data_IF_980106586439
#
_entry.id   IF_980106586439
#
_cell.length_a   1.000
_cell.length_b   1.000
_cell.length_c   1.000
_cell.angle_alpha   90.00
_cell.angle_beta   90.00
_cell.angle_gamma   90.00
#
_symmetry.space_group_name_H-M   'P 1'
#
loop_
_entity.id
_entity.type
_entity.pdbx_description
1 polymer ?
#
# COMPACT_ATOMS: atom_id res chain seq x y z
N UNK A 1 57.13 22.18 -29.43
CA UNK A 1 55.64 22.46 -28.69
C UNK A 1 55.83 21.29 -27.24
N UNK A 2 56.79 21.44 -25.88
CA UNK A 2 56.16 21.09 -24.81
C UNK A 2 54.85 20.16 -24.55
N UNK A 3 54.58 19.07 -24.56
CA UNK A 3 53.37 18.35 -23.35
C UNK A 3 53.32 18.68 -21.72
N UNK A 4 53.39 19.77 -21.80
CA UNK A 4 53.17 19.61 -20.07
C UNK A 4 52.54 18.26 -19.60
N UNK A 5 53.27 17.40 -19.08
CA UNK A 5 52.48 15.95 -18.35
C UNK A 5 52.00 16.97 -17.11
N UNK A 6 50.87 17.09 -16.56
CA UNK A 6 49.98 17.27 -15.68
C UNK A 6 50.05 15.81 -14.84
N UNK A 7 51.41 15.94 -13.50
CA UNK A 7 51.16 15.00 -12.87
C UNK A 7 50.32 14.52 -11.63
N UNK A 8 49.57 13.64 -11.74
CA UNK A 8 48.55 13.17 -11.13
C UNK A 8 49.04 12.82 -10.03
N UNK A 9 48.32 13.26 -8.85
CA UNK A 9 48.46 12.98 -7.47
C UNK A 9 47.74 11.79 -7.38
N UNK A 10 48.51 10.73 -7.18
CA UNK A 10 48.14 9.06 -6.81
C UNK A 10 47.67 8.40 -5.56
N UNK A 11 47.06 9.69 -4.73
CA UNK A 11 46.69 9.11 -3.39
C UNK A 11 45.37 9.60 -2.59
N UNK A 12 45.10 11.14 -2.73
CA UNK A 12 43.39 11.56 -2.43
C UNK A 12 41.99 11.23 -3.43
N UNK A 13 41.83 10.69 -4.68
CA UNK A 13 41.05 10.41 -5.48
C UNK A 13 40.25 9.15 -5.36
N UNK A 14 40.78 8.02 -4.17
CA UNK A 14 40.12 7.08 -4.17
C UNK A 14 39.18 7.09 -2.93
N UNK A 15 39.49 7.84 -1.92
CA UNK A 15 38.68 7.76 -0.58
C UNK A 15 37.71 8.69 -0.81
N UNK A 16 37.57 10.01 -1.29
CA UNK A 16 36.29 10.81 -2.02
C UNK A 16 35.01 10.07 -2.60
N UNK A 17 35.91 8.96 -3.56
CA UNK A 17 35.22 8.37 -4.52
C UNK A 17 34.31 7.09 -3.85
N UNK A 18 35.35 6.75 -2.85
CA UNK A 18 34.55 5.63 -1.92
C UNK A 18 33.64 6.39 -1.08
N UNK A 19 33.65 7.10 -0.28
CA UNK A 19 32.77 8.06 0.64
C UNK A 19 31.18 8.57 -0.39
N UNK A 20 31.96 8.65 -1.58
CA UNK A 20 30.46 9.45 -2.72
C UNK A 20 29.64 8.27 -2.33
N UNK A 21 30.31 6.90 -3.29
CA UNK A 21 29.88 5.83 -3.65
C UNK A 21 29.05 5.48 -2.18
N UNK A 22 29.26 5.36 -1.15
CA UNK A 22 28.81 4.93 0.13
C UNK A 22 27.65 5.53 0.69
N UNK A 23 27.51 7.35 0.13
CA UNK A 23 26.54 7.92 0.33
C UNK A 23 25.62 7.95 -0.45
N UNK A 24 25.72 7.59 -1.59
CA UNK A 24 24.79 6.94 -2.92
C UNK A 24 23.93 5.75 -2.65
N UNK A 25 24.77 4.83 -2.55
CA UNK A 25 24.28 3.37 -1.87
C UNK A 25 23.00 3.87 -0.98
N UNK A 26 23.52 4.31 0.47
CA UNK A 26 22.66 4.53 1.55
C UNK A 26 21.72 5.29 1.47
N UNK A 27 21.59 6.49 0.54
CA UNK A 27 20.81 7.18 -0.06
C UNK A 27 19.54 6.29 -0.77
N UNK A 28 20.20 5.56 -1.62
CA UNK A 28 19.37 5.00 -2.93
C UNK A 28 18.41 3.86 -1.94
N UNK A 29 19.05 3.28 -0.93
CA UNK A 29 18.35 2.32 -0.01
C UNK A 29 17.16 2.73 0.95
N UNK A 30 17.55 4.05 1.24
CA UNK A 30 16.52 5.25 1.95
C UNK A 30 15.31 5.72 1.40
N UNK A 31 15.73 5.74 -0.17
CA UNK A 31 14.47 6.03 -1.20
C UNK A 31 13.75 4.35 -1.47
N UNK A 32 14.42 3.51 -1.60
CA UNK A 32 13.92 2.16 -1.95
C UNK A 32 12.59 1.68 -0.27
N UNK A 33 13.20 1.86 0.80
CA UNK A 33 12.94 1.45 1.83
C UNK A 33 11.26 2.24 1.81
N UNK A 34 11.34 3.68 1.54
CA UNK A 34 10.35 5.09 1.91
C UNK A 34 9.49 4.71 0.82
N UNK A 35 9.79 3.85 -0.11
CA UNK A 35 8.61 3.52 -1.53
C UNK A 35 8.13 2.00 -1.29
N UNK A 36 8.74 1.53 -0.68
CA UNK A 36 8.34 -0.07 -0.69
C UNK A 36 7.46 0.13 1.11
N UNK A 37 7.75 1.04 1.38
CA UNK A 37 7.15 0.90 2.99
C UNK A 37 5.87 1.63 2.72
N UNK A 38 5.37 2.84 1.72
CA UNK A 38 4.21 3.20 1.31
C UNK A 38 2.51 2.16 1.51
N UNK A 39 2.99 1.39 0.36
CA UNK A 39 2.05 0.08 0.30
C UNK A 39 1.47 -0.50 1.47
N UNK A 40 2.65 -0.90 2.20
CA UNK A 40 2.73 -1.67 3.43
C UNK A 40 2.02 -0.86 4.72
N UNK A 41 2.25 0.17 4.54
CA UNK A 41 1.47 1.45 5.62
C UNK A 41 -0.20 1.50 5.57
N UNK A 42 -0.42 1.80 3.99
CA UNK A 42 -1.99 1.82 3.68
C UNK A 42 -2.52 0.38 3.90
N UNK A 43 -2.10 -0.47 3.55
CA UNK A 43 -2.82 -1.93 4.25
C UNK A 43 -3.04 -1.89 5.20
N UNK A 44 -1.45 -2.05 6.25
CA UNK A 44 -1.71 -1.98 7.89
C UNK A 44 -2.82 -0.95 8.68
N UNK A 45 -2.76 0.31 8.07
CA UNK A 45 -4.29 1.13 8.64
C UNK A 45 -5.34 0.59 8.21
N UNK A 46 -5.32 -0.21 7.26
CA UNK A 46 -7.05 -0.86 7.24
C UNK A 46 -7.05 -2.14 8.22
N UNK A 47 -6.10 -2.86 7.54
CA UNK A 47 -5.81 -4.07 9.19
C UNK A 47 -6.20 -3.81 10.83
N UNK A 48 -5.32 -2.77 10.62
CA UNK A 48 -5.70 -2.03 12.26
C UNK A 48 -7.00 -1.82 12.81
N UNK A 49 -8.18 -1.24 12.00
CA UNK A 49 -9.80 -0.71 11.71
C UNK A 49 -10.37 -2.20 12.14
N UNK A 50 -9.75 -3.15 11.29
CA UNK A 50 -10.49 -4.42 11.22
C UNK A 50 -9.74 -5.21 13.06
N UNK A 51 -8.80 -5.45 13.18
CA UNK A 51 -8.42 -6.31 14.34
C UNK A 51 -8.74 -5.68 15.51
N UNK A 52 -8.93 -3.67 15.69
CA UNK A 52 -9.63 -3.09 16.79
C UNK A 52 -10.92 -2.94 17.07
N UNK A 53 -11.53 -3.73 16.10
CA UNK A 53 -13.56 -4.26 15.58
C UNK A 53 -13.57 -5.63 16.62
N UNK A 54 -12.46 -6.77 16.52
CA UNK A 54 -12.50 -8.33 16.70
C UNK A 54 -12.24 -8.55 15.83
N UNK A 55 -12.00 -8.68 14.49
CA UNK A 55 -11.61 -9.60 13.12
C UNK A 55 -10.55 -9.41 12.43
N UNK A 56 -9.89 -10.60 12.44
CA UNK A 56 -8.63 -10.65 11.96
C UNK A 56 -8.71 -10.56 10.36
N UNK A 57 -8.59 -9.81 9.34
CA UNK A 57 -8.23 -10.42 7.86
C UNK A 57 -6.79 -10.54 7.70
N UNK A 58 -6.57 -12.37 7.63
CA UNK A 58 -5.88 -13.47 7.18
C UNK A 58 -5.68 -13.23 5.74
N UNK A 59 -6.46 -12.71 5.00
CA UNK A 59 -6.58 -12.58 3.70
C UNK A 59 -6.26 -11.49 2.69
N UNK A 60 -5.56 -10.63 3.45
CA UNK A 60 -4.99 -9.34 2.94
C UNK A 60 -4.20 -9.45 1.67
N UNK A 61 -3.11 -10.60 1.91
CA UNK A 61 -2.12 -10.78 0.73
C UNK A 61 -2.76 -10.75 -0.64
N UNK A 62 -4.11 -11.87 -0.30
CA UNK A 62 -4.63 -12.50 -1.41
C UNK A 62 -5.47 -10.77 -2.20
N UNK A 63 -5.61 -9.82 -1.12
CA UNK A 63 -6.94 -8.96 -1.92
C UNK A 63 -5.85 -7.66 -2.59
N UNK A 64 -4.86 -7.53 -1.83
CA UNK A 64 -3.76 -7.32 -2.42
C UNK A 64 -3.19 -7.27 -4.22
N UNK A 65 -2.94 -8.66 -4.07
CA UNK A 65 -3.09 -9.56 -5.45
C UNK A 65 -4.02 -8.96 -6.57
N UNK A 66 -5.04 -9.04 -5.61
CA UNK A 66 -6.08 -8.87 -6.85
C UNK A 66 -6.44 -6.96 -6.91
N UNK A 67 -5.55 -6.58 -5.79
CA UNK A 67 -5.55 -4.80 -6.28
C UNK A 67 -4.60 -4.35 -7.51
N UNK A 68 -3.45 -5.21 -7.08
CA UNK A 68 -1.92 -5.19 -8.00
C UNK A 68 -2.68 -5.54 -9.59
N UNK A 69 -3.00 -6.96 -9.54
CA UNK A 69 -3.49 -6.96 -11.09
C UNK A 69 -4.67 -5.96 -11.41
N UNK A 70 -5.71 -5.19 -10.68
CA UNK A 70 -7.04 -4.59 -11.16
C UNK A 70 -5.95 -3.39 -11.64
N UNK A 71 -5.02 -2.94 -10.40
CA UNK A 71 -4.39 -1.61 -10.81
C UNK A 71 -3.28 -1.48 -12.72
N UNK A 72 -2.80 -2.59 -12.31
CA UNK A 72 -2.34 -2.87 -13.70
C UNK A 72 -3.36 -2.74 -14.96
N UNK A 73 -4.21 -3.75 -14.94
CA UNK A 73 -5.28 -3.79 -15.80
C UNK A 73 -6.04 -2.19 -16.13
N UNK A 74 -6.18 -1.62 -15.14
CA UNK A 74 -7.26 -0.79 -15.27
C UNK A 74 -6.24 0.87 -15.90
N UNK A 75 -5.22 0.51 -15.45
CA UNK A 75 -4.12 1.48 -15.97
C UNK A 75 -3.41 1.39 -17.08
N UNK A 76 -3.57 -0.07 -17.56
CA UNK A 76 -3.23 -0.49 -19.01
C UNK A 76 -4.49 -0.18 -20.06
N UNK A 77 -5.91 -0.64 -19.99
CA UNK A 77 -6.76 -0.88 -20.23
C UNK A 77 -7.64 0.43 -20.57
N UNK A 78 -7.49 1.53 -19.83
CA UNK A 78 -8.09 2.98 -19.35
C UNK A 78 -7.47 4.06 -19.73
N UNK A 79 -6.04 3.65 -19.46
CA UNK A 79 -4.91 4.67 -19.42
C UNK A 79 -5.28 5.96 -18.78
N UNK A 80 -5.89 5.56 -17.55
CA UNK A 80 -6.15 6.32 -16.29
C UNK A 80 -6.49 5.86 -15.09
N UNK A 81 -5.36 6.98 -14.26
CA UNK A 81 -4.82 6.44 -12.83
C UNK A 81 -5.84 6.71 -12.22
N UNK A 82 -6.80 7.33 -12.43
CA UNK A 82 -8.06 7.80 -11.33
C UNK A 82 -9.06 6.68 -11.54
N UNK A 83 -9.36 5.69 -12.85
CA UNK A 83 -10.46 4.68 -12.74
C UNK A 83 -9.12 3.43 -12.34
N UNK A 84 -8.25 3.56 -12.42
CA UNK A 84 -7.54 1.99 -11.89
C UNK A 84 -7.51 2.47 -10.15
N UNK A 85 -7.54 3.37 -9.30
CA UNK A 85 -7.89 3.71 -8.26
C UNK A 85 -9.47 2.98 -7.69
N UNK A 86 -10.01 3.53 -8.46
CA UNK A 86 -11.51 3.58 -8.63
C UNK A 86 -12.17 2.20 -8.52
N UNK A 87 -11.83 1.77 -9.87
CA UNK A 87 -11.80 -0.04 -9.74
C UNK A 87 -11.23 -0.92 -8.92
N UNK A 88 -10.37 -0.61 -7.97
CA UNK A 88 -9.28 -1.23 -7.30
C UNK A 88 -10.32 -1.18 -5.71
N UNK A 89 -10.40 0.43 -5.49
CA UNK A 89 -11.72 -0.10 -4.29
C UNK A 89 -13.02 -0.29 -4.67
N UNK A 90 -13.61 -1.06 -5.94
CA UNK A 90 -14.82 -1.82 -6.15
C UNK A 90 -14.00 -3.30 -5.39
N UNK A 91 -12.89 -3.47 -6.40
CA UNK A 91 -12.71 -4.88 -6.67
C UNK A 91 -12.37 -5.50 -4.55
N UNK A 92 -11.61 -4.09 -3.57
CA UNK A 92 -11.04 -4.38 -2.54
C UNK A 92 -12.56 -4.73 -1.75
N UNK A 93 -13.51 -3.48 -2.14
CA UNK A 93 -14.79 -3.82 -0.93
C UNK A 93 -15.67 -4.81 -1.52
N UNK A 94 -15.73 -5.45 -2.81
CA UNK A 94 -16.01 -6.99 -2.74
C UNK A 94 -15.79 -7.93 -2.23
N UNK A 95 -13.92 -8.12 -2.03
CA UNK A 95 -13.59 -8.74 -1.58
C UNK A 95 -13.53 -8.51 -0.02
N UNK A 96 -13.49 -7.17 0.47
CA UNK A 96 -13.72 -7.07 1.74
C UNK A 96 -15.03 -7.80 2.35
N UNK A 97 -16.26 -7.35 1.78
CA UNK A 97 -17.72 -7.95 1.90
C UNK A 97 -17.21 -9.49 1.91
N UNK A 98 -16.85 -10.31 0.58
CA UNK A 98 -16.74 -11.84 1.02
C UNK A 98 -16.05 -12.32 2.23
N UNK A 99 -14.81 -11.44 2.76
CA UNK A 99 -14.33 -11.61 3.74
C UNK A 99 -14.94 -11.77 5.12
N UNK A 100 -15.82 -10.48 5.02
CA UNK A 100 -16.88 -9.83 6.76
C UNK A 100 -18.08 -11.19 6.75
N UNK A 101 -18.63 -11.38 5.29
CA UNK A 101 -19.83 -12.72 5.17
C UNK A 101 -18.92 -13.63 5.80
N UNK A 102 -18.05 -14.27 5.29
CA UNK A 102 -18.02 -15.25 6.05
C UNK A 102 -17.17 -15.47 7.43
N UNK A 103 -16.57 -14.72 7.89
CA UNK A 103 -15.86 -14.49 9.10
C UNK A 103 -17.15 -13.88 10.49
N UNK A 104 -17.84 -12.74 9.58
CA UNK A 104 -18.40 -12.09 10.59
C UNK A 104 -20.45 -13.08 10.51
N UNK A 105 -20.52 -12.94 9.36
CA UNK A 105 -22.46 -13.65 9.40
C UNK A 105 -22.40 -15.00 9.66
N UNK A 106 -21.50 -16.01 8.81
CA UNK A 106 -21.36 -17.18 8.99
C UNK A 106 -19.90 -17.53 9.81
N UNK A 107 -19.24 -17.00 11.03
CA UNK A 107 -18.56 -17.47 12.05
C UNK A 107 -17.69 -18.54 11.33
N UNK A 108 -16.90 -18.56 10.06
CA UNK A 108 -15.85 -19.15 9.85
C UNK A 108 -14.98 -18.75 11.03
N UNK A 109 -13.53 -19.67 10.69
CA UNK A 109 -12.73 -19.40 11.38
C UNK A 109 -11.78 -18.88 10.41
N UNK A 110 -11.68 -17.34 10.82
CA UNK A 110 -10.85 -16.40 10.02
C UNK A 110 -9.27 -16.68 9.63
N UNK A 111 -8.48 -17.81 10.51
CA UNK A 111 -7.58 -18.00 9.80
C UNK A 111 -7.72 -19.04 8.59
N UNK A 112 -8.33 -19.91 8.24
CA UNK A 112 -9.12 -20.73 7.65
C UNK A 112 -9.39 -19.99 6.54
N UNK A 113 -10.49 -18.99 6.22
CA UNK A 113 -10.89 -18.62 5.43
C UNK A 113 -9.78 -17.44 4.51
N UNK A 114 -8.90 -16.82 5.12
CA UNK A 114 -8.13 -16.11 5.05
C UNK A 114 -7.18 -16.83 3.92
N UNK A 115 -6.35 -17.60 4.56
CA UNK A 115 -5.53 -18.73 3.65
C UNK A 115 -6.53 -19.07 2.50
N UNK A 116 -7.31 -19.67 2.66
CA UNK A 116 -8.44 -20.19 1.32
C UNK A 116 -8.73 -18.89 0.04
N UNK A 117 -8.57 -17.63 0.88
CA UNK A 117 -8.38 -16.23 -0.14
C UNK A 117 -7.44 -15.98 -0.55
N UNK A 118 -6.49 -16.30 -0.09
CA UNK A 118 -4.78 -15.79 -0.69
C UNK A 118 -4.98 -17.14 -1.52
N UNK A 119 -4.82 -18.42 -1.38
CA UNK A 119 -4.59 -19.02 -2.36
C UNK A 119 -5.87 -19.18 -3.52
N UNK A 120 -6.73 -18.78 -3.38
CA UNK A 120 -7.36 -18.57 -5.05
C UNK A 120 -6.90 -17.09 -5.73
N UNK A 121 -6.83 -16.20 -4.68
CA UNK A 121 -5.88 -14.85 -5.64
C UNK A 121 -4.82 -15.42 -6.31
N UNK A 122 -3.90 -16.08 -5.30
CA UNK A 122 -2.67 -16.27 -6.43
C UNK A 122 -3.12 -17.11 -7.81
N UNK A 123 -3.93 -18.25 -7.45
CA UNK A 123 -3.99 -18.76 -8.85
C UNK A 123 -5.27 -17.78 -9.45
N UNK A 124 -6.15 -17.10 -9.15
CA UNK A 124 -6.82 -16.76 -10.63
C UNK A 124 -5.99 -14.96 -10.88
N UNK A 125 -5.32 -14.30 -9.87
CA UNK A 125 -4.20 -13.69 -10.59
C UNK A 125 -3.29 -14.11 -11.02
N UNK A 126 -2.81 -14.66 -10.94
CA UNK A 126 -1.12 -15.44 -12.05
C UNK A 126 -2.42 -15.78 -13.39
N UNK A 127 -3.59 -16.50 -13.46
CA UNK A 127 -4.38 -16.94 -14.78
C UNK A 127 -4.45 -15.57 -15.33
N UNK A 128 -4.92 -14.82 -14.81
CA UNK A 128 -5.38 -13.77 -15.29
C UNK A 128 -4.36 -12.98 -15.70
N UNK A 129 -3.45 -12.38 -14.95
CA UNK A 129 -2.28 -11.73 -15.72
C UNK A 129 -1.39 -12.87 -16.75
N UNK A 130 -0.92 -14.24 -16.73
CA UNK A 130 -0.78 -14.73 -18.50
C UNK A 130 -1.32 -13.90 -19.39
N UNK A 131 -3.00 -14.30 -19.12
CA UNK A 131 -3.78 -13.55 -20.19
C UNK A 131 -3.86 -12.43 -20.95
N UNK A 132 -3.36 -11.57 -20.20
CA UNK A 132 -2.82 -10.20 -20.41
C UNK A 132 -1.38 -10.10 -20.92
N UNK A 133 -0.45 -10.97 -20.68
CA UNK A 133 1.02 -10.89 -20.87
C UNK A 133 1.43 -10.58 -22.13
N UNK A 134 0.46 -11.14 -23.24
CA UNK A 134 0.72 -11.68 -24.50
C UNK A 134 0.37 -10.17 -25.72
N UNK A 135 -0.26 -8.51 -24.47
CA UNK A 135 -0.78 -7.81 -24.99
C UNK A 135 -0.07 -6.80 -24.88
N UNK A 136 1.38 -6.62 -24.68
CA UNK A 136 2.14 -5.94 -23.48
C UNK A 136 2.79 -5.47 -24.26
N UNK A 137 2.70 -4.47 -24.64
CA UNK A 137 3.65 -3.26 -25.53
C UNK A 137 3.17 -1.53 -24.90
N UNK A 138 2.52 -1.31 -24.10
CA UNK A 138 1.94 0.35 -23.53
C UNK A 138 2.49 0.62 -22.56
N UNK A 139 2.74 1.35 -22.27
CA UNK A 139 3.23 2.02 -21.31
C UNK A 139 1.70 2.54 -20.37
N UNK A 140 1.75 1.88 -19.04
CA UNK A 140 0.95 1.79 -17.44
C UNK A 140 1.11 3.34 -17.08
N UNK A 141 0.17 3.88 -16.88
CA UNK A 141 -0.30 5.47 -16.37
C UNK A 141 0.25 4.90 -14.86
N UNK A 142 0.94 6.00 -13.98
CA UNK A 142 2.04 5.81 -12.76
C UNK A 142 1.38 6.72 -12.58
N UNK A 143 1.79 6.99 -11.23
CA UNK A 143 1.67 8.06 -9.51
C UNK A 143 2.94 8.91 -10.13
N UNK A 144 2.06 10.44 -10.69
CA UNK A 144 3.22 11.00 -10.73
C UNK A 144 4.07 11.78 -9.12
N UNK A 145 4.95 12.14 -9.52
CA UNK A 145 5.80 12.59 -8.65
C UNK A 145 4.98 14.15 -8.48
N UNK A 146 4.82 14.68 -7.12
CA UNK A 146 4.34 16.61 -6.74
C UNK A 146 5.85 17.42 -7.06
N UNK A 147 6.86 17.56 -6.35
CA UNK A 147 7.40 18.13 -6.19
C UNK A 147 8.42 18.30 -8.13
N UNK A 148 8.57 19.79 -8.30
CA UNK A 148 9.58 19.93 -9.28
C UNK A 148 10.64 19.42 -9.21
N UNK A 149 11.08 18.86 -10.05
CA UNK A 149 12.66 18.30 -10.44
C UNK A 149 13.79 19.61 -9.74
N UNK A 150 13.56 20.54 -9.73
CA UNK A 150 14.67 21.70 -9.23
C UNK A 150 15.15 21.27 -7.51
N UNK A 151 14.03 20.82 -7.04
CA UNK A 151 13.93 20.19 -5.88
C UNK A 151 14.05 18.97 -5.37
N UNK A 152 14.58 18.31 -6.40
CA UNK A 152 15.06 17.01 -6.16
C UNK A 152 16.84 17.21 -6.22
N UNK A 153 17.44 18.44 -6.12
CA UNK A 153 18.60 18.24 -6.86
C UNK A 153 19.38 19.36 -4.85
N UNK A 154 18.48 19.01 -3.84
CA UNK A 154 18.68 19.81 -2.67
C UNK A 154 19.57 18.22 -2.08
N UNK A 155 20.71 18.18 -1.82
CA UNK A 155 21.49 17.09 -1.20
C UNK A 155 21.09 16.64 0.16
N UNK A 156 20.67 14.98 -0.09
CA UNK A 156 20.31 14.44 0.96
C UNK A 156 18.76 13.95 1.22
N UNK A 157 18.06 15.53 1.43
CA UNK A 157 16.75 16.14 1.35
C UNK A 157 16.05 15.42 -0.15
N UNK A 158 16.15 16.21 -1.04
CA UNK A 158 16.09 16.02 -2.38
C UNK A 158 15.92 15.12 -2.90
N UNK A 159 16.52 13.81 -3.06
CA UNK A 159 16.07 12.55 -2.98
C UNK A 159 14.98 11.46 -2.70
N UNK A 160 15.38 11.95 -0.81
CA UNK A 160 14.94 11.17 -0.38
C UNK A 160 13.50 11.62 0.14
N UNK A 161 13.21 12.43 0.28
CA UNK A 161 11.37 13.27 0.35
C UNK A 161 10.56 13.40 -1.22
N UNK A 162 11.34 14.67 -1.65
CA UNK A 162 10.77 15.26 -2.93
C UNK A 162 10.37 14.11 -4.08
N UNK A 163 11.64 13.44 -4.26
CA UNK A 163 11.96 12.02 -5.48
C UNK A 163 10.61 11.19 -5.30
N UNK A 164 9.59 11.06 -4.19
CA UNK A 164 8.48 10.15 -4.07
C UNK A 164 7.74 10.40 -4.85
N UNK A 165 6.76 9.29 -5.04
CA UNK A 165 5.57 9.66 -5.78
C UNK A 165 4.60 10.31 -4.97
N UNK A 166 3.22 10.61 -5.63
CA UNK A 166 2.02 11.11 -4.83
C UNK A 166 1.87 10.09 -3.19
N UNK A 167 1.44 8.88 -4.08
CA UNK A 167 1.58 7.39 -3.26
C UNK A 167 1.89 7.85 -1.81
N UNK A 168 3.31 8.00 -1.91
CA UNK A 168 4.17 7.61 -0.64
C UNK A 168 3.82 8.82 0.25
N UNK A 169 3.40 9.89 -0.04
CA UNK A 169 3.35 11.33 0.75
C UNK A 169 2.09 10.71 1.28
N UNK A 170 1.14 10.39 0.52
CA UNK A 170 -0.81 9.93 1.42
C UNK A 170 -0.53 9.11 1.96
N UNK A 171 0.53 7.31 2.02
CA UNK A 171 0.90 7.06 2.72
C UNK A 171 1.43 7.41 3.99
N UNK A 172 1.90 8.30 4.05
CA UNK A 172 2.86 8.94 5.21
C UNK A 172 1.75 9.61 6.12
N UNK A 173 0.74 10.65 5.40
CA UNK A 173 0.07 11.69 6.38
C UNK A 173 -1.11 10.27 6.24
N UNK A 174 -1.53 9.39 6.12
CA UNK A 174 -2.73 8.30 6.42
C UNK A 174 -2.58 7.41 7.54
N UNK A 175 -1.79 7.42 8.15
CA UNK A 175 -1.89 6.83 9.41
C UNK A 175 -1.99 8.10 10.88
N UNK A 176 -2.10 9.43 10.44
CA UNK A 176 -2.15 10.10 11.64
C UNK A 176 -3.74 10.55 11.43
N UNK A 177 -4.11 10.81 10.21
CA UNK A 177 -5.47 10.98 9.92
C UNK A 177 -6.49 9.34 10.67
N UNK A 178 -6.01 8.71 9.94
CA UNK A 178 -6.82 7.36 10.79
C UNK A 178 -6.51 6.98 12.45
N UNK A 179 -5.59 7.78 13.04
CA UNK A 179 -5.31 7.34 14.55
C UNK A 179 -6.46 8.14 14.83
N UNK A 180 -6.76 9.35 13.90
CA UNK A 180 -7.28 10.86 14.77
C UNK A 180 -9.02 9.96 14.50
N UNK A 181 -9.71 9.09 13.69
CA UNK A 181 -10.72 8.75 12.95
C UNK A 181 -10.79 7.58 14.59
N UNK A 182 -9.74 6.95 14.70
CA UNK A 182 -9.60 5.73 15.44
C UNK A 182 -10.25 6.00 16.97
N UNK A 183 -9.54 6.95 17.73
CA UNK A 183 -8.98 7.71 18.93
C UNK A 183 -9.99 8.85 19.33
N UNK A 184 -10.58 9.68 18.01
CA UNK A 184 -11.03 11.21 18.54
C UNK A 184 -12.74 11.19 18.23
N UNK A 185 -13.12 10.33 17.25
CA UNK A 185 -14.52 10.17 16.96
C UNK A 185 -15.59 9.31 17.13
N UNK A 186 -16.63 9.55 17.56
CA UNK A 186 -17.25 8.37 17.99
C UNK A 186 -17.44 7.28 17.22
N UNK A 187 -17.52 7.29 16.01
CA UNK A 187 -17.25 5.23 15.17
C UNK A 187 -15.75 4.66 15.72
N UNK A 188 -14.98 5.52 16.10
CA UNK A 188 -13.94 4.50 16.05
C UNK A 188 -14.25 4.34 17.87
N UNK A 189 -14.90 4.68 18.56
CA UNK A 189 -15.05 4.43 19.84
C UNK A 189 -16.17 3.54 20.15
N UNK A 190 -16.85 3.55 19.09
CA UNK A 190 -17.66 2.18 19.02
C UNK A 190 -17.00 1.02 18.08
N UNK A 191 -16.18 1.21 17.31
CA UNK A 191 -15.23 0.09 16.79
C UNK A 191 -14.44 -0.47 18.18
N UNK A 192 -13.84 0.37 18.83
CA UNK A 192 -13.09 -0.04 20.05
C UNK A 192 -13.64 -0.80 21.04
N UNK A 193 -15.16 -0.68 21.64
CA UNK A 193 -16.12 -1.12 22.78
C UNK A 193 -16.19 -2.18 22.10
N UNK A 194 -16.74 -2.31 20.17
CA UNK A 194 -17.55 -3.71 19.66
C UNK A 194 -16.12 -4.38 19.34
N UNK A 195 -14.94 -4.52 19.79
CA UNK A 195 -13.55 -4.98 19.70
C UNK A 195 -13.46 -5.76 21.24
N UNK A 196 -13.47 -4.80 21.90
CA UNK A 196 -13.21 -5.16 23.64
C UNK A 196 -14.01 -5.92 24.20
N UNK A 197 -15.82 -5.81 24.24
CA UNK A 197 -16.98 -6.60 24.44
C UNK A 197 -18.01 -6.31 23.61
N UNK A 198 -17.87 -7.15 22.60
CA UNK A 198 -19.21 -7.06 22.04
C UNK A 198 -20.63 -7.32 22.30
N UNK A 199 -20.50 -8.31 23.72
CA UNK A 199 -21.82 -8.63 24.17
C UNK A 199 -22.59 -7.05 25.04
N UNK A 200 -21.17 -6.59 25.56
CA UNK A 200 -21.67 -4.88 26.19
C UNK A 200 -21.95 -3.80 25.32
N UNK A 201 -21.58 -4.12 24.48
CA UNK A 201 -21.59 -2.85 23.09
C UNK A 201 -23.41 -2.91 22.44
N UNK A 202 -23.34 -4.59 22.50
CA UNK A 202 -24.71 -5.24 21.67
C UNK A 202 -26.01 -4.53 23.09
N UNK A 203 -25.42 -4.50 24.33
CA UNK A 203 -26.79 -4.35 25.09
C UNK A 203 -26.56 -2.60 25.31
N UNK A 204 -25.75 -1.94 25.07
CA UNK A 204 -25.83 0.01 25.34
C UNK A 204 -26.74 0.11 23.68
N UNK A 205 -26.98 -0.60 22.98
CA UNK A 205 -27.38 -0.38 21.31
C UNK A 205 -26.83 -0.44 19.79
N UNK A 206 -25.23 -0.75 20.14
CA UNK A 206 -24.49 -1.12 19.35
C UNK A 206 -24.76 -1.92 18.33
N UNK A 207 -24.59 -1.41 16.77
CA UNK A 207 -24.76 -2.95 15.92
C UNK A 207 -23.30 -3.38 15.81
N UNK A 208 -23.43 -4.42 16.49
CA UNK A 208 -21.71 -5.00 16.67
C UNK A 208 -21.69 -5.65 15.09
N UNK A 209 -22.46 -6.61 14.37
CA UNK A 209 -22.57 -7.00 12.62
C UNK A 209 -22.08 -5.75 11.93
N UNK A 210 -22.60 -4.47 11.64
CA UNK A 210 -22.60 -3.55 10.77
C UNK A 210 -21.02 -2.83 11.29
N UNK A 211 -20.83 -2.84 12.48
CA UNK A 211 -19.31 -2.22 12.58
C UNK A 211 -18.54 -3.00 12.39
N UNK A 212 -18.25 -4.02 12.82
CA UNK A 212 -16.84 -5.04 12.14
C UNK A 212 -17.29 -5.44 10.39
N UNK A 213 -18.37 -5.37 9.74
CA UNK A 213 -18.45 -5.61 8.59
C UNK A 213 -17.62 -3.99 7.60
N UNK A 214 -18.18 -2.83 8.38
CA UNK A 214 -17.47 -1.68 7.56
C UNK A 214 -15.73 -1.77 8.13
N UNK A 215 -15.33 -2.23 8.81
CA UNK A 215 -14.25 -2.22 9.92
C UNK A 215 -13.37 -3.25 8.52
N UNK A 216 -13.57 -4.34 8.26
CA UNK A 216 -13.55 -5.66 7.43
C UNK A 216 -13.43 -5.06 6.05
N UNK A 217 -14.42 -4.36 5.34
CA UNK A 217 -14.41 -3.83 4.31
C UNK A 217 -13.39 -2.65 4.00
N UNK A 218 -12.99 -1.81 4.76
CA UNK A 218 -12.17 -0.99 5.01
C UNK A 218 -10.97 -1.83 4.83
N UNK A 219 -10.33 -2.85 5.35
CA UNK A 219 -8.89 -3.54 5.74
C UNK A 219 -9.29 -3.84 3.61
N UNK A 220 -10.32 -4.04 3.60
CA UNK A 220 -10.02 -4.92 1.76
C UNK A 220 -9.79 -4.22 1.15
N UNK A 221 -10.73 -2.69 1.05
CA UNK A 221 -10.39 -1.66 0.58
C UNK A 221 -8.69 -0.94 0.10
N UNK A 222 -8.56 -0.63 1.76
CA UNK A 222 -6.73 -0.64 2.24
C UNK A 222 -5.88 -1.47 1.38
N UNK A 223 -6.44 -2.92 1.20
CA UNK A 223 -5.52 -3.92 1.13
C UNK A 223 -5.33 -4.29 -0.75
N UNK A 224 -6.70 -3.91 -0.98
CA UNK A 224 -6.61 -3.64 -2.68
C UNK A 224 -5.74 -2.05 -3.00
N UNK A 225 -5.90 -0.79 -2.45
CA UNK A 225 -5.20 -0.31 -2.97
C UNK A 225 -4.07 0.17 -2.49
N UNK A 226 -3.08 -0.68 -1.35
CA UNK A 226 -1.98 -1.08 -1.10
C UNK A 226 -1.40 -1.89 -2.44
N UNK A 227 -1.98 -3.06 -3.00
CA UNK A 227 -1.49 -3.56 -4.26
C UNK A 227 -1.81 -2.90 -5.23
N UNK A 228 -2.55 -1.76 -5.51
CA UNK A 228 -2.11 -0.76 -6.64
C UNK A 228 -1.25 0.18 -6.45
N UNK A 229 -1.01 0.81 -5.37
CA UNK A 229 -0.22 1.70 -5.29
C UNK A 229 1.29 0.36 -5.52
N UNK A 230 1.56 -0.70 -4.85
CA UNK A 230 2.99 -1.59 -5.22
C UNK A 230 3.02 -1.46 -6.80
N UNK A 231 2.06 -1.55 -7.80
CA UNK A 231 2.60 -1.52 -9.00
C UNK A 231 2.29 -0.16 -9.99
N UNK A 232 1.45 0.46 -9.68
CA UNK A 232 1.90 1.94 -10.33
C UNK A 232 2.27 3.05 -9.57
N UNK A 233 3.51 2.60 -8.20
CA UNK A 233 3.98 3.63 -7.77
C UNK A 233 5.53 3.61 -8.08
N UNK A 234 5.69 2.58 -8.97
CA UNK A 234 7.26 2.76 -9.77
C UNK A 234 7.45 3.44 -11.14
#
# INVERSE_FOLDING_TARGET
RMMTMQKAEPGLLPQRRVTNMAIEIIMDWLQATLRWAAPLLIVAIGEVYAERSGVINMGIEGIMLFGALTGIAAGFYLNSLMLAVIFTIVIGAFLGLTVAFLTVSRRTNQVVTGLMINMISLGATDALFSLMSETRQSRVATFPTIFPKSMHSIPVIGPLLFAQPVSTWIALILPVFAAYILYKTRWGLNVRAVGDNPKAAATAGLSVIKLKYQTVVLSGISAALGGCVLTLGE
#
